data_IF_605020219294
#
_entry.id   IF_605020219294
#
_cell.length_a   1.000
_cell.length_b   1.000
_cell.length_c   1.000
_cell.angle_alpha   90.00
_cell.angle_beta   90.00
_cell.angle_gamma   90.00
#
_symmetry.space_group_name_H-M   'P 1'
#
loop_
_entity.id
_entity.type
_entity.pdbx_description
1 polymer ?
#
# COMPACT_ATOMS: atom_id res chain seq x y z
N UNK A 1 57.55 -38.48 30.30
CA UNK A 1 57.69 -38.31 28.80
C UNK A 1 56.53 -37.26 28.46
N UNK A 2 56.83 -36.87 27.28
CA UNK A 2 56.37 -35.72 26.72
C UNK A 2 54.36 -35.11 27.27
N UNK A 3 54.34 -33.67 26.56
CA UNK A 3 55.07 -32.69 26.06
C UNK A 3 54.30 -31.28 25.64
N UNK A 4 54.83 -30.23 26.09
CA UNK A 4 54.10 -29.00 26.08
C UNK A 4 53.33 -28.65 25.08
N UNK A 5 52.03 -28.00 25.38
CA UNK A 5 52.03 -26.80 24.13
C UNK A 5 51.47 -25.68 24.55
N UNK A 6 52.20 -24.35 24.71
CA UNK A 6 51.16 -23.10 24.98
C UNK A 6 51.01 -22.64 23.83
N UNK A 7 49.61 -21.92 23.29
CA UNK A 7 49.20 -21.47 22.51
C UNK A 7 49.10 -19.96 22.79
N UNK A 8 50.33 -18.75 22.28
CA UNK A 8 50.38 -17.60 22.21
C UNK A 8 48.98 -16.81 21.79
N UNK A 9 48.42 -16.21 22.50
CA UNK A 9 47.59 -14.70 21.88
C UNK A 9 48.49 -13.98 21.57
N UNK A 10 48.26 -13.29 20.38
CA UNK A 10 49.08 -12.12 19.69
C UNK A 10 48.37 -10.92 19.97
N UNK A 11 48.67 -9.63 19.94
CA UNK A 11 48.08 -8.79 20.54
C UNK A 11 48.35 -7.69 18.50
N UNK A 12 47.17 -7.78 18.16
CA UNK A 12 47.02 -6.90 16.67
C UNK A 12 46.65 -5.51 17.52
N UNK A 13 47.82 -4.90 16.43
CA UNK A 13 47.73 -3.57 16.52
C UNK A 13 46.78 -2.99 15.29
N UNK A 14 46.13 -2.19 16.00
CA UNK A 14 45.06 -1.03 14.61
C UNK A 14 46.09 -0.08 14.23
N UNK A 15 46.32 0.23 12.88
CA UNK A 15 46.77 1.40 12.44
C UNK A 15 45.43 1.64 11.64
N UNK A 16 45.57 3.11 12.03
CA UNK A 16 44.90 3.91 11.63
C UNK A 16 45.11 4.73 10.25
N UNK A 17 44.95 4.70 8.86
CA UNK A 17 45.49 5.15 8.07
C UNK A 17 44.11 6.52 7.49
N UNK A 18 44.73 7.48 7.04
CA UNK A 18 43.53 8.57 6.62
C UNK A 18 43.86 8.03 4.95
N UNK A 19 42.56 8.46 4.66
CA UNK A 19 42.92 8.18 2.62
C UNK A 19 42.90 10.14 2.22
N UNK A 20 44.13 9.68 1.36
CA UNK A 20 44.66 10.77 0.55
C UNK A 20 44.05 10.95 -0.90
N UNK A 21 43.18 11.69 -1.18
CA UNK A 21 42.47 11.85 -2.58
C UNK A 21 43.54 12.10 -3.73
N UNK A 22 44.51 11.20 -4.18
CA UNK A 22 44.93 11.48 -5.26
C UNK A 22 44.72 10.74 -6.86
N UNK A 23 43.97 11.32 -7.76
CA UNK A 23 43.49 10.87 -8.64
C UNK A 23 44.87 11.37 -10.05
N UNK A 24 45.35 10.41 -10.59
CA UNK A 24 46.53 10.50 -11.61
C UNK A 24 45.82 10.16 -12.64
N UNK A 25 45.47 10.94 -13.91
CA UNK A 25 45.44 10.77 -15.35
C UNK A 25 46.62 9.96 -15.76
N UNK A 26 46.32 9.24 -16.53
CA UNK A 26 47.08 8.06 -17.51
C UNK A 26 46.18 8.09 -18.81
N UNK A 27 47.07 8.87 -19.83
CA UNK A 27 46.71 8.98 -21.09
C UNK A 27 46.93 7.32 -22.01
N UNK A 28 45.67 6.56 -22.35
CA UNK A 28 45.92 5.61 -23.29
C UNK A 28 45.01 5.80 -24.29
N UNK A 29 45.36 5.17 -24.86
CA UNK A 29 44.47 5.63 -26.59
C UNK A 29 44.46 4.08 -27.39
N UNK A 30 43.26 3.92 -27.87
CA UNK A 30 42.35 2.89 -28.54
C UNK A 30 42.07 1.89 -28.40
N UNK A 31 40.44 1.48 -28.71
CA UNK A 31 39.97 0.29 -28.45
C UNK A 31 38.24 0.49 -27.99
N UNK A 32 37.52 -0.12 -29.35
CA UNK A 32 35.84 -0.10 -28.97
C UNK A 32 35.74 -1.32 -28.01
N UNK A 33 34.32 -0.87 -27.03
CA UNK A 33 33.68 -1.69 -26.33
C UNK A 33 33.10 -0.65 -25.86
N UNK A 34 31.77 -0.37 -26.22
CA UNK A 34 30.39 0.34 -25.37
C UNK A 34 29.63 -0.19 -23.98
N UNK A 35 30.47 -0.10 -23.08
CA UNK A 35 29.42 -0.14 -21.41
C UNK A 35 28.39 0.77 -21.43
N UNK A 36 27.44 0.52 -21.05
CA UNK A 36 26.12 1.53 -20.71
C UNK A 36 26.26 1.35 -19.51
N UNK A 37 27.32 2.70 -18.86
CA UNK A 37 26.63 3.01 -17.24
C UNK A 37 27.97 4.20 -16.68
N UNK A 38 27.83 5.40 -17.83
CA UNK A 38 27.70 6.78 -17.94
C UNK A 38 26.83 7.72 -17.97
N UNK A 39 25.73 7.72 -17.55
CA UNK A 39 24.86 8.44 -18.23
C UNK A 39 24.07 8.79 -16.68
N UNK A 40 23.65 9.09 -15.27
CA UNK A 40 23.66 9.28 -14.23
C UNK A 40 24.16 10.47 -12.85
N UNK A 41 25.02 11.34 -13.70
CA UNK A 41 25.29 12.71 -12.69
C UNK A 41 25.03 13.46 -13.15
N UNK A 42 24.45 13.64 -14.57
CA UNK A 42 23.86 14.77 -14.87
C UNK A 42 21.96 15.52 -15.01
N UNK A 43 22.01 14.32 -15.01
CA UNK A 43 19.90 14.68 -14.28
C UNK A 43 19.49 15.15 -13.01
N UNK A 44 20.25 15.29 -11.83
CA UNK A 44 19.18 15.56 -10.67
C UNK A 44 19.86 17.11 -10.63
N UNK A 45 19.73 18.36 -11.82
CA UNK A 45 19.90 19.16 -11.20
C UNK A 45 18.62 20.39 -11.48
N UNK A 46 17.41 19.72 -12.34
CA UNK A 46 16.42 20.64 -12.96
C UNK A 46 15.04 19.72 -12.97
N UNK A 47 14.70 19.21 -11.73
CA UNK A 47 13.16 19.03 -11.66
C UNK A 47 12.94 18.96 -10.20
N UNK A 48 12.90 20.45 -9.74
CA UNK A 48 11.85 20.63 -8.33
C UNK A 48 10.59 21.01 -8.48
N UNK A 49 9.90 20.24 -8.39
CA UNK A 49 8.13 20.47 -8.23
C UNK A 49 7.82 21.51 -7.97
N UNK A 50 7.21 22.66 -8.60
CA UNK A 50 6.40 23.80 -8.57
C UNK A 50 4.95 24.02 -8.38
N UNK A 51 4.46 23.37 -7.49
CA UNK A 51 3.29 23.72 -7.14
C UNK A 51 3.06 25.24 -6.60
N UNK A 52 3.47 26.21 -7.64
CA UNK A 52 2.00 27.21 -7.64
C UNK A 52 1.83 28.03 -8.64
N UNK A 53 0.72 28.20 -9.04
CA UNK A 53 0.30 28.79 -10.37
C UNK A 53 1.21 30.20 -10.98
N UNK A 54 0.83 30.72 -9.32
CA UNK A 54 1.57 32.06 -9.56
C UNK A 54 3.25 32.27 -10.23
N UNK A 55 3.61 31.39 -10.05
CA UNK A 55 5.21 31.07 -10.10
C UNK A 55 5.73 30.92 -11.64
N UNK A 56 4.89 30.69 -12.58
CA UNK A 56 5.40 30.01 -13.65
C UNK A 56 5.42 30.89 -15.12
N UNK A 57 4.65 32.90 -14.33
CA UNK A 57 5.00 33.45 -15.27
C UNK A 57 6.30 33.96 -15.56
N UNK A 58 6.91 33.84 -14.77
CA UNK A 58 8.19 34.37 -14.03
C UNK A 58 9.53 33.43 -15.01
N UNK A 59 8.99 31.82 -14.83
CA UNK A 59 10.28 31.03 -15.58
C UNK A 59 9.88 31.02 -16.97
N UNK A 60 9.50 31.96 -17.75
CA UNK A 60 8.90 31.60 -18.92
C UNK A 60 10.04 33.18 -19.38
N UNK A 61 9.71 34.01 -18.63
CA UNK A 61 10.73 34.95 -19.25
C UNK A 61 12.82 35.09 -18.94
N UNK A 62 13.05 34.48 -18.04
CA UNK A 62 14.18 33.92 -17.94
C UNK A 62 15.01 32.45 -19.05
N UNK A 63 14.02 31.41 -19.70
CA UNK A 63 14.35 30.94 -20.38
C UNK A 63 14.96 31.37 -21.54
N UNK A 64 14.35 32.39 -22.22
CA UNK A 64 14.87 32.91 -23.20
C UNK A 64 16.01 34.01 -22.96
N UNK A 65 16.89 34.42 -22.10
CA UNK A 65 17.86 34.67 -22.09
C UNK A 65 19.23 33.47 -21.87
N UNK A 66 18.82 32.21 -21.51
CA UNK A 66 19.63 30.98 -21.71
C UNK A 66 19.81 30.47 -23.09
N UNK A 67 18.83 31.05 -24.10
CA UNK A 67 19.34 30.30 -25.34
C UNK A 67 20.67 31.26 -26.03
N UNK A 68 20.47 32.84 -25.72
CA UNK A 68 21.69 33.32 -26.61
C UNK A 68 22.74 32.82 -26.50
N UNK A 69 23.25 31.91 -24.98
CA UNK A 69 24.82 31.18 -24.80
C UNK A 69 24.54 30.10 -25.24
N UNK A 70 24.25 29.02 -25.42
CA UNK A 70 23.98 28.29 -26.05
C UNK A 70 24.35 27.95 -27.59
N UNK A 71 25.34 26.30 -27.38
CA UNK A 71 25.97 26.38 -28.52
C UNK A 71 25.14 25.96 -29.62
N UNK A 72 25.42 25.78 -31.21
CA UNK A 72 24.39 25.50 -32.16
C UNK A 72 23.40 23.63 -32.20
N UNK A 73 24.74 23.44 -31.63
CA UNK A 73 23.91 21.84 -30.93
C UNK A 73 23.24 21.74 -30.18
N UNK A 74 23.36 22.47 -28.81
CA UNK A 74 22.58 22.68 -27.48
C UNK A 74 21.18 23.09 -27.87
N UNK A 75 21.42 24.04 -28.87
CA UNK A 75 20.01 24.55 -29.22
C UNK A 75 18.99 23.76 -30.07
N UNK A 76 19.92 22.88 -30.91
CA UNK A 76 18.87 21.46 -31.31
C UNK A 76 18.28 20.51 -30.44
N UNK A 77 18.91 20.49 -29.72
CA UNK A 77 18.52 19.31 -28.60
C UNK A 77 17.39 20.07 -27.66
N UNK A 78 17.07 21.26 -27.47
CA UNK A 78 16.50 22.29 -26.93
C UNK A 78 14.94 22.22 -27.78
N UNK A 79 15.61 22.83 -29.04
CA UNK A 79 14.28 22.79 -29.89
C UNK A 79 13.33 21.70 -29.90
N UNK A 80 13.84 20.15 -29.88
CA UNK A 80 13.53 18.92 -30.38
C UNK A 80 13.01 18.65 -29.15
N UNK A 81 12.93 19.09 -27.44
CA UNK A 81 12.56 18.78 -26.59
C UNK A 81 11.01 19.81 -26.12
N UNK A 82 11.44 20.89 -26.77
CA UNK A 82 10.29 21.77 -27.07
C UNK A 82 9.43 21.04 -27.46
N UNK A 83 9.62 20.65 -28.87
CA UNK A 83 8.78 20.46 -29.76
C UNK A 83 7.49 19.48 -29.43
N UNK A 84 8.77 17.94 -28.74
CA UNK A 84 7.97 17.42 -28.18
C UNK A 84 6.84 17.49 -26.64
N UNK A 85 7.33 18.75 -25.99
CA UNK A 85 6.57 19.07 -25.32
C UNK A 85 5.01 19.58 -25.63
N UNK A 86 5.21 20.38 -26.78
CA UNK A 86 4.28 20.52 -27.30
C UNK A 86 3.26 20.01 -28.32
N UNK A 87 3.96 18.85 -28.97
CA UNK A 87 3.08 17.77 -29.11
C UNK A 87 2.05 17.01 -28.30
N UNK A 88 2.92 16.58 -26.91
CA UNK A 88 1.94 16.80 -25.86
C UNK A 88 0.65 16.90 -25.31
N UNK A 89 0.76 18.53 -25.67
CA UNK A 89 -0.26 19.51 -25.51
C UNK A 89 -1.34 19.70 -25.90
N UNK A 90 -1.30 19.36 -27.15
CA UNK A 90 -1.98 20.23 -28.30
C UNK A 90 -3.29 18.90 -28.28
N UNK A 91 -2.70 17.37 -27.82
CA UNK A 91 -3.87 15.97 -28.02
C UNK A 91 -4.63 16.33 -27.34
N UNK A 92 -5.07 17.12 -26.34
CA UNK A 92 -5.37 17.00 -25.08
C UNK A 92 -6.76 18.26 -25.35
N UNK A 93 -7.46 18.92 -26.38
CA UNK A 93 -8.35 19.80 -26.31
C UNK A 93 -9.17 19.70 -27.17
N UNK A 94 -9.68 18.59 -27.82
CA UNK A 94 -10.76 18.63 -28.83
C UNK A 94 -12.47 17.26 -28.23
N UNK A 95 -12.17 17.06 -26.79
CA UNK A 95 -13.29 16.19 -26.79
C UNK A 95 -14.20 17.43 -25.79
N UNK A 96 -14.74 18.40 -25.73
CA UNK A 96 -15.86 19.02 -25.20
C UNK A 96 -17.26 18.70 -25.55
N UNK A 97 -17.28 17.29 -26.05
CA UNK A 97 -18.84 16.88 -26.42
C UNK A 97 -18.84 15.87 -26.00
N UNK A 98 -19.04 15.13 -24.66
CA UNK A 98 -19.27 14.02 -23.90
C UNK A 98 -20.30 14.73 -23.11
N UNK A 99 -21.66 14.47 -23.76
CA UNK A 99 -23.31 14.67 -23.53
C UNK A 99 -23.11 14.11 -21.36
N UNK A 100 -24.17 14.63 -21.02
CA UNK A 100 -24.89 14.09 -19.64
C UNK A 100 -24.10 12.31 -19.75
N UNK A 101 -22.89 12.30 -19.24
CA UNK A 101 -22.68 10.76 -18.37
C UNK A 101 -23.92 11.07 -17.30
N UNK A 102 -24.71 10.36 -17.78
CA UNK A 102 -25.70 9.71 -16.71
C UNK A 102 -24.73 8.90 -16.01
N UNK A 103 -24.13 8.93 -14.86
CA UNK A 103 -23.31 8.23 -13.49
C UNK A 103 -24.42 7.84 -12.95
N UNK A 104 -24.80 6.78 -13.68
CA UNK A 104 -26.12 6.33 -13.24
C UNK A 104 -25.80 6.48 -11.38
N UNK A 105 -26.54 6.82 -10.71
CA UNK A 105 -26.33 6.62 -8.90
C UNK A 105 -26.22 4.97 -9.14
N UNK A 106 -25.15 4.48 -9.11
CA UNK A 106 -24.71 3.38 -9.10
C UNK A 106 -25.06 3.23 -7.70
N UNK A 107 -25.62 2.62 -7.33
CA UNK A 107 -26.58 2.14 -6.24
C UNK A 107 -25.72 1.86 -5.27
N UNK A 108 -24.60 2.15 -4.63
CA UNK A 108 -23.68 2.05 -3.68
C UNK A 108 -23.76 0.28 -3.24
N UNK A 109 -23.74 -0.70 -4.11
CA UNK A 109 -24.03 -2.11 -3.48
C UNK A 109 -23.30 -1.72 -2.05
N UNK A 110 -23.60 -2.33 -1.22
CA UNK A 110 -23.39 -2.00 -0.15
C UNK A 110 -22.62 -3.89 0.33
N UNK A 111 -21.77 -4.24 -0.58
CA UNK A 111 -21.60 -5.48 -0.75
C UNK A 111 -20.46 -5.75 0.64
N UNK A 112 -20.59 -7.03 1.20
CA UNK A 112 -19.34 -7.06 1.95
C UNK A 112 -18.38 -7.75 1.26
N UNK A 113 -16.91 -6.88 1.02
CA UNK A 113 -16.15 -7.38 0.11
C UNK A 113 -15.08 -8.58 0.88
N UNK A 114 -14.84 -9.31 -0.06
CA UNK A 114 -14.23 -10.97 0.63
C UNK A 114 -12.72 -10.43 0.05
N UNK A 115 -12.47 -9.49 -0.93
CA UNK A 115 -10.75 -9.37 -1.48
C UNK A 115 -11.63 -7.93 -2.47
N UNK A 116 -9.92 -7.54 -2.17
CA UNK A 116 -9.83 -6.35 -3.17
C UNK A 116 -8.79 -6.48 -4.52
N UNK A 117 -9.53 -6.04 -5.68
CA UNK A 117 -8.30 -6.11 -6.76
C UNK A 117 -7.71 -4.57 -6.87
N UNK A 118 -6.40 -4.73 -7.07
CA UNK A 118 -5.57 -3.75 -7.29
C UNK A 118 -5.45 -3.20 -8.83
N UNK A 119 -5.76 -1.92 -8.44
CA UNK A 119 -6.24 -0.82 -9.74
C UNK A 119 -4.93 -0.10 -9.76
N UNK A 120 -4.99 0.86 -10.93
CA UNK A 120 -4.30 2.03 -11.13
C UNK A 120 -3.89 3.25 -10.34
N UNK A 121 -4.40 3.28 -9.81
CA UNK A 121 -4.67 4.15 -8.41
C UNK A 121 -4.29 4.12 -7.05
N UNK A 122 -4.27 2.44 -6.76
CA UNK A 122 -3.93 1.61 -5.72
C UNK A 122 -2.25 1.45 -5.58
N UNK A 123 -1.26 1.95 -5.99
CA UNK A 123 -0.30 2.07 -6.37
C UNK A 123 0.38 0.71 -7.06
N UNK A 124 -0.57 -0.18 -7.75
CA UNK A 124 -0.49 -1.64 -7.86
C UNK A 124 0.18 -2.14 -6.58
N UNK A 125 -0.29 -2.27 -5.86
CA UNK A 125 0.16 -2.86 -4.16
C UNK A 125 -1.15 -4.06 -4.27
N UNK A 126 -0.20 -5.33 -3.81
CA UNK A 126 -0.79 -6.52 -3.50
C UNK A 126 0.06 -6.74 -1.90
N UNK A 127 -1.34 -8.27 -1.85
CA UNK A 127 -0.63 -8.91 -0.37
C UNK A 127 -1.23 -7.94 0.88
N UNK A 128 0.11 -7.85 1.68
CA UNK A 128 -0.25 -6.97 2.66
C UNK A 128 0.26 -5.73 2.62
N UNK A 129 0.86 -5.23 1.41
CA UNK A 129 0.96 -3.60 1.09
C UNK A 129 0.39 -2.80 1.76
N UNK A 130 -0.91 -2.55 1.01
CA UNK A 130 -2.27 -1.94 1.60
C UNK A 130 -2.54 -1.92 3.18
N UNK A 131 -2.88 -1.21 3.76
CA UNK A 131 -3.51 -1.26 4.96
C UNK A 131 -4.23 -2.13 5.19
N UNK A 132 -4.19 -2.83 6.45
CA UNK A 132 -5.19 -3.65 6.15
C UNK A 132 -6.55 -3.20 6.92
N UNK A 133 -6.47 -1.81 7.36
CA UNK A 133 -7.80 -1.16 8.15
C UNK A 133 -8.42 -1.17 6.63
N UNK A 134 -7.67 -0.77 5.45
CA UNK A 134 -8.71 -0.54 4.21
C UNK A 134 -8.94 -1.80 3.71
N UNK A 135 -7.96 -2.59 3.42
CA UNK A 135 -8.24 -3.79 2.48
C UNK A 135 -7.96 -5.25 3.45
N UNK A 136 -9.04 -5.70 4.19
CA UNK A 136 -9.09 -6.53 4.92
C UNK A 136 -8.68 -7.93 4.18
N UNK A 137 -7.52 -8.84 4.37
CA UNK A 137 -7.27 -9.78 3.02
C UNK A 137 -6.21 -9.29 2.28
N UNK A 138 -5.62 -8.39 2.19
CA UNK A 138 -5.28 -7.77 1.34
C UNK A 138 -5.46 -7.35 -0.06
N UNK A 139 -4.52 -7.01 -1.11
CA UNK A 139 -4.91 -6.62 -2.35
C UNK A 139 -4.44 -7.70 -3.48
N UNK A 140 -5.46 -8.57 -4.41
CA UNK A 140 -5.10 -9.26 -5.21
C UNK A 140 -4.34 -8.70 -6.68
N UNK A 141 -3.89 -9.29 -7.65
CA UNK A 141 -3.31 -8.72 -8.61
C UNK A 141 -4.72 -9.03 -9.40
N UNK A 142 -4.75 -8.06 -10.83
CA UNK A 142 -6.02 -8.42 -12.03
C UNK A 142 -5.22 -10.34 -12.68
N UNK A 143 -6.02 -10.46 -14.23
CA UNK A 143 -5.88 -11.60 -13.95
C UNK A 143 -4.65 -12.03 -15.40
N UNK A 144 -3.62 -11.46 -15.50
CA UNK A 144 -3.06 -10.92 -16.45
C UNK A 144 -1.70 -10.79 -15.49
N UNK A 145 -1.25 -10.66 -14.50
CA UNK A 145 -0.26 -9.48 -13.33
C UNK A 145 -0.29 -10.55 -12.26
N UNK A 146 1.13 -10.87 -11.55
CA UNK A 146 1.90 -11.50 -10.21
C UNK A 146 1.92 -10.62 -9.64
N UNK A 147 1.55 -10.95 -8.52
CA UNK A 147 2.11 -10.30 -6.96
C UNK A 147 3.68 -10.82 -7.16
N UNK A 148 4.57 -9.65 -7.46
CA UNK A 148 5.68 -10.30 -7.19
C UNK A 148 6.46 -9.52 -5.86
N UNK A 149 7.55 -10.02 -5.55
CA UNK A 149 8.42 -9.41 -4.33
C UNK A 149 9.86 -8.52 -4.97
N UNK A 150 9.14 -7.02 -5.48
CA UNK A 150 10.34 -6.53 -5.62
C UNK A 150 10.80 -5.44 -4.62
N UNK A 151 12.33 -5.75 -4.28
CA UNK A 151 13.18 -5.39 -3.65
C UNK A 151 13.76 -3.66 -3.55
N UNK A 152 13.49 -3.29 -4.55
CA UNK A 152 13.12 -1.84 -5.18
C UNK A 152 12.91 -1.66 -7.15
N UNK A 153 11.34 -1.41 -7.06
CA UNK A 153 10.81 -1.40 -8.60
C UNK A 153 10.92 -0.07 -8.68
N UNK A 154 10.87 1.02 -9.51
CA UNK A 154 10.66 2.75 -9.58
C UNK A 154 11.11 3.41 -8.02
N UNK A 155 12.08 2.79 -6.96
CA UNK A 155 12.06 3.41 -6.03
C UNK A 155 11.07 2.73 -4.60
N UNK A 156 10.12 2.01 -5.16
CA UNK A 156 9.48 1.50 -4.11
C UNK A 156 9.62 0.17 -4.06
N UNK A 157 9.81 -0.07 -2.27
CA UNK A 157 9.97 -1.29 -2.11
C UNK A 157 8.94 -2.20 -1.52
N UNK A 158 8.23 -3.51 -2.27
CA UNK A 158 7.71 -4.59 -1.55
C UNK A 158 6.48 -5.22 -2.76
N UNK A 159 5.90 -5.81 -2.27
CA UNK A 159 5.13 -6.48 -3.21
C UNK A 159 4.30 -5.93 -4.18
N UNK A 160 4.33 -6.09 -5.33
CA UNK A 160 3.55 -5.11 -6.34
C UNK A 160 3.06 -6.10 -7.13
N UNK A 161 2.04 -5.87 -8.15
CA UNK A 161 1.49 -6.63 -9.09
C UNK A 161 2.31 -5.75 -10.53
N UNK A 162 2.99 -7.19 -11.27
CA UNK A 162 3.23 -6.81 -12.55
C UNK A 162 3.28 -7.68 -13.38
N UNK A 163 3.02 -7.44 -14.54
CA UNK A 163 3.18 -8.13 -16.32
C UNK A 163 4.08 -8.86 -16.68
N UNK A 164 5.34 -8.38 -15.83
CA UNK A 164 6.49 -8.35 -16.51
C UNK A 164 7.11 -9.98 -16.01
N UNK A 165 7.53 -10.86 -16.62
CA UNK A 165 7.73 -12.18 -16.53
C UNK A 165 8.87 -12.54 -15.70
N UNK A 166 9.76 -11.59 -16.08
CA UNK A 166 11.15 -11.66 -15.33
C UNK A 166 10.84 -11.68 -13.92
N UNK A 167 9.89 -10.07 -13.10
CA UNK A 167 9.35 -10.45 -11.53
C UNK A 167 8.86 -11.26 -11.68
N UNK A 168 7.76 -11.80 -12.54
CA UNK A 168 7.16 -13.12 -12.00
C UNK A 168 7.81 -15.08 -11.89
N UNK A 169 8.95 -14.73 -11.83
CA UNK A 169 9.19 -16.30 -11.48
C UNK A 169 9.16 -16.52 -9.58
N UNK A 170 9.47 -15.45 -9.31
CA UNK A 170 8.85 -15.35 -7.43
C UNK A 170 8.14 -14.65 -7.26
N UNK A 171 7.13 -15.29 -7.29
CA UNK A 171 5.59 -14.31 -6.97
C UNK A 171 4.71 -15.26 -5.86
N UNK A 172 3.96 -14.36 -5.12
CA UNK A 172 2.94 -15.22 -4.77
C UNK A 172 1.59 -15.56 -5.21
N UNK A 173 1.47 -16.90 -5.66
CA UNK A 173 0.57 -17.08 -5.81
C UNK A 173 -1.18 -16.74 -5.56
N UNK A 174 -1.19 -16.53 -3.90
CA UNK A 174 -2.26 -16.24 -3.38
C UNK A 174 -2.91 -15.34 -4.46
N UNK A 175 -1.99 -14.38 -4.79
CA UNK A 175 -2.90 -12.75 -4.74
C UNK A 175 -2.04 -12.22 -6.42
N UNK A 176 -2.03 -13.58 -7.35
CA UNK A 176 -1.74 -13.41 -8.28
C UNK A 176 -2.69 -13.74 -9.56
N UNK A 177 -2.41 -13.65 -11.00
CA UNK A 177 -3.67 -13.90 -12.00
C UNK A 177 -4.97 -13.88 -11.30
N UNK A 178 -5.80 -12.89 -10.85
CA UNK A 178 -7.42 -12.56 -10.62
C UNK A 178 -7.82 -13.80 -9.53
N UNK A 179 -6.80 -13.87 -8.56
CA UNK A 179 -7.74 -14.89 -7.53
C UNK A 179 -8.83 -14.34 -6.43
N UNK A 180 -8.87 -13.28 -6.37
CA UNK A 180 -10.02 -12.04 -6.00
C UNK A 180 -11.13 -12.63 -6.70
N UNK A 181 -12.09 -14.18 -7.25
CA UNK A 181 -13.16 -14.28 -7.82
C UNK A 181 -14.23 -15.14 -6.98
N UNK A 182 -15.15 -15.16 -7.28
CA UNK A 182 -16.16 -15.62 -6.31
C UNK A 182 -15.95 -17.21 -6.37
N UNK A 183 -15.20 -17.70 -7.68
CA UNK A 183 -15.02 -18.98 -8.00
C UNK A 183 -14.20 -19.45 -6.50
N UNK A 184 -13.21 -18.59 -6.61
CA UNK A 184 -12.03 -18.97 -5.33
C UNK A 184 -12.64 -18.35 -3.81
N UNK A 185 -13.43 -17.35 -3.92
CA UNK A 185 -13.44 -16.53 -2.51
C UNK A 185 -15.16 -16.82 -2.34
N UNK A 186 -15.77 -17.70 -2.63
CA UNK A 186 -17.37 -17.42 -2.32
C UNK A 186 -17.66 -17.98 -0.46
N UNK A 187 -17.03 -19.27 -0.70
CA UNK A 187 -17.03 -19.61 0.70
C UNK A 187 -16.65 -19.10 1.83
N UNK A 188 -16.16 -17.80 1.34
CA UNK A 188 -15.59 -16.46 2.57
C UNK A 188 -16.73 -15.89 2.58
N UNK A 189 -18.00 -15.92 1.96
CA UNK A 189 -19.02 -15.52 2.15
C UNK A 189 -20.03 -15.93 3.17
N UNK A 190 -20.41 -14.73 4.22
CA UNK A 190 -21.60 -15.08 5.79
C UNK A 190 -22.58 -15.65 4.67
N UNK A 191 -23.51 -16.15 5.68
CA UNK A 191 -24.74 -17.10 5.76
C UNK A 191 -25.67 -16.37 5.33
N UNK A 192 -26.49 -17.05 4.18
CA UNK A 192 -27.50 -15.54 3.54
C UNK A 192 -27.05 -14.76 2.69
N UNK A 193 -26.32 -15.08 2.00
CA UNK A 193 -25.73 -14.04 1.15
C UNK A 193 -24.97 -14.72 -0.51
N UNK A 194 -25.22 -14.17 -1.30
CA UNK A 194 -24.75 -14.67 -2.71
C UNK A 194 -23.56 -13.64 -3.09
N UNK A 195 -22.43 -14.42 -3.57
CA UNK A 195 -20.93 -13.92 -4.17
C UNK A 195 -20.92 -13.13 -5.46
N UNK A 196 -20.73 -12.02 -5.64
CA UNK A 196 -20.68 -11.25 -6.72
C UNK A 196 -19.26 -10.70 -6.99
N UNK A 197 -18.66 -10.78 -8.20
CA UNK A 197 -17.86 -10.31 -8.77
C UNK A 197 -17.66 -8.76 -9.07
N UNK A 198 -17.05 -7.92 -8.54
CA UNK A 198 -17.05 -6.61 -9.38
C UNK A 198 -15.88 -5.95 -10.10
N UNK A 199 -15.60 -4.99 -10.14
CA UNK A 199 -14.33 -4.21 -11.14
C UNK A 199 -13.41 -4.02 -9.61
N UNK A 200 -14.06 -3.88 -8.65
CA UNK A 200 -13.29 -3.70 -7.39
C UNK A 200 -12.33 -4.79 -6.67
N UNK A 201 -13.55 -6.18 -7.43
CA UNK A 201 -12.55 -7.38 -6.47
C UNK A 201 -14.32 -8.12 -6.18
N UNK A 202 -13.92 -9.06 -5.24
CA UNK A 202 -15.47 -10.29 -5.05
C UNK A 202 -15.89 -9.34 -3.60
N UNK A 203 -16.89 -9.32 -3.48
CA UNK A 203 -18.31 -9.27 -2.49
C UNK A 203 -19.33 -10.01 -2.57
N UNK A 204 -19.97 -10.30 -1.55
CA UNK A 204 -21.36 -10.53 -0.80
C UNK A 204 -22.11 -9.93 -0.70
N UNK A 205 -23.39 -10.33 -1.68
CA UNK A 205 -24.59 -9.31 -1.82
C UNK A 205 -25.41 -10.22 -0.57
N UNK A 206 -26.43 -9.64 1.03
CA UNK A 206 -26.95 -10.02 1.27
C UNK A 206 -28.32 -10.25 0.53
N UNK A 207 -29.05 -11.58 0.84
CA UNK A 207 -29.94 -12.73 -0.13
C UNK A 207 -31.39 -11.48 0.51
N UNK A 208 -31.97 -11.63 -0.61
CA UNK A 208 -33.43 -10.73 -0.50
C UNK A 208 -34.02 -11.33 1.19
N UNK A 209 -34.35 -10.46 1.30
CA UNK A 209 -34.85 -10.04 3.09
C UNK A 209 -33.90 -10.25 4.13
N UNK A 210 -32.76 -9.74 3.90
CA UNK A 210 -31.69 -10.04 4.87
C UNK A 210 -30.83 -8.63 4.14
N UNK A 211 -30.19 -7.79 5.82
CA UNK A 211 -29.62 -6.66 5.50
C UNK A 211 -28.43 -6.69 6.17
N UNK A 212 -26.42 -5.90 5.52
CA UNK A 212 -25.79 -6.17 5.90
C UNK A 212 -25.80 -5.40 7.16
N UNK A 213 -25.51 -6.00 8.42
CA UNK A 213 -25.12 -5.45 9.85
C UNK A 213 -23.79 -5.99 10.25
N UNK A 214 -22.38 -5.01 10.62
CA UNK A 214 -21.43 -5.62 11.13
C UNK A 214 -20.70 -6.70 10.32
N UNK A 215 -20.63 -6.89 9.11
CA UNK A 215 -20.01 -7.40 8.08
C UNK A 215 -20.78 -8.69 7.54
N UNK A 216 -22.22 -8.91 8.35
CA UNK A 216 -22.73 -10.38 8.06
C UNK A 216 -23.98 -9.92 7.39
N UNK A 217 -24.79 -10.92 7.26
CA UNK A 217 -26.48 -10.45 6.69
C UNK A 217 -27.21 -10.86 7.66
N UNK A 218 -28.41 -10.46 8.34
CA UNK A 218 -29.04 -10.19 9.48
C UNK A 218 -30.75 -10.19 8.41
N UNK A 219 -31.64 -10.97 9.16
CA UNK A 219 -32.81 -10.47 8.43
C UNK A 219 -33.25 -9.19 9.01
N UNK A 220 -33.39 -8.61 7.76
CA UNK A 220 -34.73 -7.48 7.98
C UNK A 220 -35.33 -7.46 8.79
N UNK A 221 -35.62 -6.38 10.23
CA UNK A 221 -36.93 -6.35 10.73
C UNK A 221 -36.28 -7.15 12.21
N UNK A 222 -35.70 -8.56 12.15
CA UNK A 222 -34.65 -8.58 13.61
C UNK A 222 -34.18 -7.92 13.81
N UNK A 223 -34.80 -7.05 14.98
CA UNK A 223 -34.35 -6.28 16.11
C UNK A 223 -33.05 -7.25 16.16
N UNK A 224 -31.52 -7.02 15.97
CA UNK A 224 -30.88 -7.98 16.99
C UNK A 224 -31.01 -7.87 18.52
N UNK A 225 -31.80 -8.11 19.57
CA UNK A 225 -31.49 -8.13 20.88
C UNK A 225 -30.20 -8.76 20.29
N UNK A 226 -29.53 -8.17 20.67
CA UNK A 226 -27.66 -8.50 21.17
C UNK A 226 -27.90 -8.61 22.39
N UNK A 227 -28.12 -10.12 22.60
CA UNK A 227 -28.72 -10.57 23.52
C UNK A 227 -26.73 -10.39 24.17
N UNK A 228 -26.04 -9.20 24.70
CA UNK A 228 -25.36 -9.05 25.65
C UNK A 228 -25.80 -10.35 26.78
N UNK A 229 -24.99 -11.18 26.44
CA UNK A 229 -24.37 -12.16 27.65
C UNK A 229 -24.24 -11.49 28.92
N UNK A 230 -25.15 -11.10 29.65
CA UNK A 230 -24.79 -10.36 30.71
C UNK A 230 -23.45 -11.24 31.29
N UNK A 231 -22.53 -11.00 31.45
CA UNK A 231 -21.55 -11.12 32.23
C UNK A 231 -22.27 -12.00 33.61
N UNK A 232 -21.84 -13.03 33.85
CA UNK A 232 -22.55 -13.81 35.08
C UNK A 232 -21.47 -12.79 35.96
N UNK A 233 -22.86 -12.48 37.25
CA UNK A 233 -22.65 -11.01 38.29
C UNK A 233 -21.26 -11.81 39.04
N UNK A 234 -20.74 -10.86 38.71
CA UNK A 234 -19.14 -11.31 39.22
C UNK A 234 -19.19 -10.74 40.96
N UNK A 235 -19.03 -10.92 41.89
CA UNK A 235 -18.97 -10.97 43.35
C UNK A 235 -18.67 -9.01 43.38
N UNK A 236 -19.30 -8.88 43.26
CA UNK A 236 -19.27 -7.24 44.43
C UNK A 236 -18.22 -6.73 45.27
N UNK A 237 -17.61 -6.20 44.00
CA UNK A 237 -16.36 -5.19 44.63
C UNK A 237 -16.73 -4.07 43.14
N UNK A 238 -17.25 -3.17 43.89
CA UNK A 238 -17.54 -1.88 43.13
C UNK A 238 -16.60 -1.42 42.23
N UNK A 239 -16.97 -1.81 40.94
CA UNK A 239 -16.58 -1.75 39.91
C UNK A 239 -15.95 -0.07 39.63
N UNK A 240 -14.24 0.27 39.79
CA UNK A 240 -13.86 1.56 39.59
C UNK A 240 -14.49 2.30 38.30
N UNK A 241 -14.12 3.32 38.01
CA UNK A 241 -14.35 4.01 36.94
C UNK A 241 -13.41 3.49 36.03
N UNK A 242 -14.06 3.92 34.51
CA UNK A 242 -13.66 2.85 32.93
C UNK A 242 -12.03 4.16 33.28
N UNK A 243 -10.98 3.27 33.28
CA UNK A 243 -9.92 3.64 32.55
C UNK A 243 -9.46 3.85 31.32
N UNK A 244 -8.79 4.26 30.62
CA UNK A 244 -8.26 4.29 29.30
C UNK A 244 -7.62 2.89 28.47
N UNK A 245 -7.25 2.22 29.60
CA UNK A 245 -6.91 0.99 29.29
C UNK A 245 -7.97 -0.31 29.61
N UNK A 246 -8.90 -0.03 30.00
CA UNK A 246 -9.77 -1.21 30.31
C UNK A 246 -10.12 -1.92 28.92
N UNK A 247 -10.68 -1.25 27.87
CA UNK A 247 -11.42 -1.73 26.83
C UNK A 247 -10.51 -1.49 25.46
N UNK A 248 -9.46 -1.24 25.57
CA UNK A 248 -8.80 -0.76 23.96
C UNK A 248 -8.35 -2.04 23.44
N UNK A 249 -9.04 -1.85 21.90
CA UNK A 249 -8.45 -0.62 20.91
C UNK A 249 -10.46 -0.23 20.67
N UNK A 250 -11.49 -0.78 22.00
CA UNK A 250 -12.60 -0.05 21.78
C UNK A 250 -12.80 0.73 22.79
N UNK A 251 -14.36 0.91 22.84
CA UNK A 251 -14.57 2.06 24.00
C UNK A 251 -15.18 1.39 25.03
N UNK A 252 -15.09 2.13 26.37
CA UNK A 252 -14.99 1.67 27.63
C UNK A 252 -16.70 2.83 28.01
N UNK A 253 -17.63 1.80 28.46
CA UNK A 253 -18.78 2.79 29.34
C UNK A 253 -18.58 1.24 30.36
N UNK A 254 -19.78 2.46 31.66
CA UNK A 254 -20.00 1.92 33.03
C UNK A 254 -21.32 1.88 33.36
N UNK A 255 -22.47 0.67 33.22
CA UNK A 255 -23.36 0.27 33.50
C UNK A 255 -23.82 0.01 34.38
N UNK A 256 -24.74 0.22 35.08
CA UNK A 256 -24.97 -0.55 36.79
C UNK A 256 -24.11 -1.27 37.49
N UNK A 257 -22.91 0.10 37.79
CA UNK A 257 -21.55 -0.05 38.56
C UNK A 257 -20.64 -1.43 38.21
N UNK A 258 -20.93 -1.69 36.11
CA UNK A 258 -20.01 -2.62 35.80
C UNK A 258 -19.62 -2.26 34.38
N UNK A 259 -18.55 -2.14 34.10
CA UNK A 259 -17.68 -2.15 32.35
C UNK A 259 -18.08 -2.63 31.82
N UNK A 260 -18.14 -2.05 30.62
CA UNK A 260 -19.18 -2.61 29.33
C UNK A 260 -18.07 -1.99 28.40
N UNK A 261 -18.10 -2.95 27.49
CA UNK A 261 -16.54 -2.59 26.59
C UNK A 261 -17.43 -2.89 24.97
N UNK A 262 -17.11 -1.29 24.05
CA UNK A 262 -17.52 -1.88 22.73
C UNK A 262 -16.50 -1.53 22.00
N UNK A 263 -16.19 -2.89 21.18
CA UNK A 263 -15.24 -3.29 20.52
C UNK A 263 -15.39 -2.82 18.72
N UNK A 264 -14.03 -2.26 18.45
CA UNK A 264 -13.86 -1.41 16.98
C UNK A 264 -13.94 -3.36 16.33
N UNK A 265 -14.24 -2.61 15.20
CA UNK A 265 -14.57 -3.76 14.04
C UNK A 265 -12.79 -5.40 14.06
N UNK A 266 -13.53 -6.01 14.09
CA UNK A 266 -12.19 -7.53 14.53
C UNK A 266 -11.75 -7.86 15.55
N UNK A 267 -12.16 -7.06 16.71
CA UNK A 267 -11.86 -7.40 18.03
C UNK A 267 -13.48 -8.04 19.21
N UNK A 268 -13.67 -8.72 19.84
CA UNK A 268 -14.68 -9.70 20.54
C UNK A 268 -14.16 -8.95 22.00
N UNK A 269 -14.96 -8.38 22.92
CA UNK A 269 -15.13 -8.54 24.33
C UNK A 269 -14.69 -10.13 24.72
N UNK A 270 -13.71 -9.61 25.78
CA UNK A 270 -13.30 -10.81 26.45
C UNK A 270 -12.71 -10.57 27.81
N UNK A 271 -12.51 -11.44 28.57
CA UNK A 271 -12.18 -10.94 30.09
C UNK A 271 -10.76 -11.37 29.84
N UNK A 272 -9.50 -10.73 30.34
CA UNK A 272 -8.12 -10.38 30.45
C UNK A 272 -7.95 -10.07 31.78
N UNK A 273 -7.40 -10.71 33.08
CA UNK A 273 -6.88 -10.80 34.31
C UNK A 273 -7.84 -10.24 35.41
N UNK A 274 -9.58 -11.08 34.64
CA UNK A 274 -10.32 -10.28 35.53
C UNK A 274 -11.04 -8.54 35.27
N UNK A 275 -10.96 -8.57 34.15
CA UNK A 275 -11.27 -7.40 33.87
C UNK A 275 -11.77 -7.43 32.21
N UNK A 276 -12.69 -6.90 31.66
CA UNK A 276 -13.35 -6.80 30.25
C UNK A 276 -12.47 -5.74 29.60
N UNK A 277 -11.98 -6.28 28.84
CA UNK A 277 -11.40 -5.81 27.33
C UNK A 277 -11.57 -6.49 25.63
N UNK A 278 -11.21 -5.92 24.85
CA UNK A 278 -11.11 -6.01 23.62
C UNK A 278 -10.26 -6.75 23.19
N UNK A 279 -9.91 -8.06 22.74
CA UNK A 279 -9.12 -9.36 22.38
C UNK A 279 -9.72 -8.98 20.81
N UNK A 280 -8.71 -9.43 19.74
CA UNK A 280 -8.86 -10.84 18.63
C UNK A 280 -9.23 -11.93 18.95
N UNK A 281 -9.83 -12.03 18.62
CA UNK A 281 -10.24 -13.86 18.36
C UNK A 281 -9.92 -15.01 18.16
N UNK A 282 -8.06 -14.50 17.96
CA UNK A 282 -7.54 -15.81 17.11
C UNK A 282 -5.94 -15.38 18.23
N UNK A 283 -6.06 -14.00 19.02
CA UNK A 283 -4.92 -14.15 20.39
C UNK A 283 -5.23 -15.67 21.07
N UNK A 284 -4.37 -16.82 21.52
CA UNK A 284 -4.39 -17.69 22.85
C UNK A 284 -3.16 -17.19 23.60
#
# INVERSE_FOLDING_TARGET
MALYVLAVCSVGLFLVAEPTNQVSFSKARSGAFLSPDASNEYATIFLGQVEDADMQQEVEEDTDALVEEATAEERSVLAFLRDQHNAHRNDSRDDDDLGDNDWDDEEHEELIYVCFVSNEGAEWACANRAPQQQYPGGMYCPHDMCCSDTVSYMGKVGKICTSDESFCQSYNAEYSYGRCTCEHKAAECPQNSSCKNTKKGSGCECDHGYIKENGKCVKRGSTATSTTTAAAPHASGKAGPCTATDCRPGFCKVEDDAISCTCVSGYIPKEVNGRPACAYPYAN
#
